data_IF_238733211706
#
_entry.id   IF_238733211706
#
_cell.length_a   1.000
_cell.length_b   1.000
_cell.length_c   1.000
_cell.angle_alpha   90.00
_cell.angle_beta   90.00
_cell.angle_gamma   90.00
#
_symmetry.space_group_name_H-M   'P 1'
#
loop_
_entity.id
_entity.type
_entity.pdbx_description
1 polymer ?
#
# COMPACT_ATOMS: atom_id res chain seq x y z
N UNK A 1 -4.03 -19.41 8.68
CA UNK A 1 -4.91 -19.19 9.99
C UNK A 1 -4.83 -17.14 9.56
N UNK A 2 -6.51 -16.86 9.17
CA UNK A 2 -7.27 -15.46 9.00
C UNK A 2 -6.90 -14.95 10.13
N UNK A 3 -5.75 -14.10 10.04
CA UNK A 3 -6.03 -12.68 11.36
C UNK A 3 -6.50 -11.36 10.82
N UNK A 4 -7.68 -11.71 11.39
CA UNK A 4 -8.48 -9.87 11.64
C UNK A 4 -8.34 -9.37 12.44
N UNK A 5 -7.95 -8.15 12.27
CA UNK A 5 -7.66 -6.64 12.97
C UNK A 5 -6.80 -5.74 11.63
N UNK A 6 -7.72 -5.05 10.81
CA UNK A 6 -7.13 -3.53 11.30
C UNK A 6 -8.52 -2.51 10.23
N UNK A 7 -9.54 -2.67 11.29
CA UNK A 7 -10.73 -2.12 10.46
C UNK A 7 -10.88 -0.48 10.39
N UNK A 8 -10.04 0.48 11.16
CA UNK A 8 -10.25 1.55 11.61
C UNK A 8 -9.02 2.45 11.03
N UNK A 9 -8.13 1.97 11.59
CA UNK A 9 -6.61 2.88 11.46
C UNK A 9 -6.25 3.45 9.82
N UNK A 10 -6.88 2.28 9.27
CA UNK A 10 -6.65 2.52 7.30
C UNK A 10 -7.57 3.72 6.94
N UNK A 11 -8.65 3.75 7.35
CA UNK A 11 -9.68 4.48 6.93
C UNK A 11 -9.45 5.73 7.14
N UNK A 12 -8.11 6.48 7.80
CA UNK A 12 -7.94 8.35 6.98
C UNK A 12 -6.70 8.11 6.77
N UNK A 13 -6.01 7.36 6.29
CA UNK A 13 -4.62 7.44 5.70
C UNK A 13 -5.33 7.08 3.78
N UNK A 14 -6.52 6.48 3.63
CA UNK A 14 -6.93 6.19 2.42
C UNK A 14 -7.94 7.03 2.22
N UNK A 15 -8.49 7.76 3.08
CA UNK A 15 -9.75 8.65 2.42
C UNK A 15 -8.99 10.12 1.79
N UNK A 16 -7.79 9.78 1.65
CA UNK A 16 -7.51 11.28 0.84
C UNK A 16 -6.79 11.10 0.00
N UNK A 17 -6.37 9.47 -1.09
CA UNK A 17 -5.89 8.87 -1.74
C UNK A 17 -6.41 8.51 -2.69
N UNK A 18 -8.09 8.33 -2.52
CA UNK A 18 -8.93 7.20 -3.37
C UNK A 18 -9.62 7.70 -3.82
N UNK A 19 -9.73 9.36 -3.55
CA UNK A 19 -11.31 10.42 -4.57
C UNK A 19 -10.86 10.48 -6.26
N UNK A 20 -9.96 9.67 -6.91
CA UNK A 20 -9.21 9.97 -8.32
C UNK A 20 -8.48 8.61 -8.55
N UNK A 21 -9.05 7.50 -8.56
CA UNK A 21 -8.77 6.31 -9.60
C UNK A 21 -9.26 5.47 -10.06
N UNK A 22 -9.21 5.37 -10.89
CA UNK A 22 -10.49 3.94 -11.81
C UNK A 22 -9.85 3.21 -12.70
N UNK A 23 -10.65 1.83 -11.92
CA UNK A 23 -10.10 0.43 -12.87
C UNK A 23 -8.84 -0.56 -13.20
N UNK A 24 -9.02 -1.45 -13.05
CA UNK A 24 -8.13 -2.96 -12.95
C UNK A 24 -6.65 -2.68 -12.98
N UNK A 25 -6.22 -1.77 -12.48
CA UNK A 25 -4.41 -2.01 -12.57
C UNK A 25 -3.94 -0.52 -11.26
N UNK A 26 -4.55 -0.80 -10.31
CA UNK A 26 -4.10 -0.13 -9.33
C UNK A 26 -3.08 -0.91 -8.23
N UNK A 27 -1.84 -0.42 -7.80
CA UNK A 27 -1.33 -1.15 -7.21
C UNK A 27 -2.21 -1.31 -5.47
N UNK A 28 -1.73 -2.93 -5.05
CA UNK A 28 -2.14 -3.49 -4.02
C UNK A 28 -1.01 -3.19 -2.74
N UNK A 29 -1.17 -2.58 -1.55
CA UNK A 29 -0.73 -2.22 -0.45
C UNK A 29 -1.16 -2.45 1.13
N UNK A 30 -0.39 -3.70 1.55
CA UNK A 30 -0.68 -4.30 2.54
C UNK A 30 0.50 -4.35 3.78
N UNK A 31 -0.01 -4.02 5.04
CA UNK A 31 0.64 -3.74 6.06
C UNK A 31 0.92 -5.50 7.21
N UNK A 32 2.05 -5.91 7.56
CA UNK A 32 2.15 -7.02 8.28
C UNK A 32 2.53 -7.05 9.66
N UNK A 33 2.68 -7.25 10.73
CA UNK A 33 2.85 -6.80 12.18
C UNK A 33 3.82 -8.01 12.17
N UNK A 34 4.90 -8.22 12.25
CA UNK A 34 5.86 -9.25 12.78
C UNK A 34 6.38 -8.87 13.95
N UNK A 35 6.41 -9.87 15.05
CA UNK A 35 7.30 -9.83 16.12
C UNK A 35 7.16 -8.04 16.89
N UNK A 36 6.23 -6.97 16.54
CA UNK A 36 5.96 -5.55 17.10
C UNK A 36 6.55 -4.75 15.73
N UNK A 37 7.05 -5.40 14.80
CA UNK A 37 7.30 -5.26 13.67
C UNK A 37 6.74 -5.00 12.95
N UNK A 38 6.27 -3.51 11.98
CA UNK A 38 5.40 -3.12 10.77
C UNK A 38 5.90 -3.29 9.69
N UNK A 39 5.81 -4.36 8.72
CA UNK A 39 6.51 -4.39 7.47
C UNK A 39 5.27 -3.85 6.59
N UNK A 40 5.70 -2.79 5.42
CA UNK A 40 4.51 -2.60 4.59
C UNK A 40 4.83 -3.32 3.06
N UNK A 41 4.21 -3.98 2.26
CA UNK A 41 4.12 -4.89 1.01
C UNK A 41 3.84 -4.14 0.35
N UNK A 42 4.08 -3.93 -1.23
CA UNK A 42 2.96 -3.16 -2.50
C UNK A 42 3.44 -4.40 -3.69
N UNK A 43 2.40 -4.10 -4.44
CA UNK A 43 2.31 -5.41 -5.34
C UNK A 43 1.66 -4.28 -6.62
N UNK A 44 2.53 -3.98 -7.68
CA UNK A 44 1.93 -3.83 -9.14
C UNK A 44 1.31 -4.43 -10.16
N UNK A 45 0.58 -4.49 -10.37
CA UNK A 45 -0.41 -5.53 -11.40
C UNK A 45 0.45 -4.78 -12.60
N UNK A 46 0.52 -4.12 -12.93
CA UNK A 46 1.19 -3.27 -14.58
C UNK A 46 2.59 -3.87 -14.41
N UNK A 47 3.26 -4.11 -13.55
CA UNK A 47 4.84 -4.51 -13.58
C UNK A 47 4.91 -5.58 -13.50
N UNK A 48 3.92 -6.02 -12.85
CA UNK A 48 4.12 -7.49 -12.22
C UNK A 48 5.47 -7.55 -10.77
N UNK A 49 5.21 -6.40 -10.08
CA UNK A 49 6.23 -6.34 -9.03
C UNK A 49 6.06 -5.58 -8.09
N UNK A 50 6.70 -6.41 -7.41
CA UNK A 50 5.94 -6.20 -4.92
C UNK A 50 7.31 -5.70 -4.79
N UNK A 51 7.41 -4.93 -3.65
CA UNK A 51 8.18 -4.04 -2.92
C UNK A 51 7.76 -4.05 -1.02
N UNK A 52 8.79 -4.82 -0.43
CA UNK A 52 8.63 -4.61 1.17
C UNK A 52 9.38 -3.17 1.67
N UNK A 53 8.22 -2.57 2.65
CA UNK A 53 9.18 -1.06 2.91
C UNK A 53 8.86 -1.37 4.63
N UNK A 54 9.70 -0.49 5.13
CA UNK A 54 9.25 -0.18 6.76
C UNK A 54 8.86 0.77 7.71
N UNK A 55 8.29 2.00 6.48
CA UNK A 55 7.64 2.91 6.19
C UNK A 55 6.10 3.29 5.61
N UNK A 56 5.57 3.81 5.99
CA UNK A 56 4.81 4.18 5.26
C UNK A 56 4.54 5.32 4.35
N UNK A 57 5.88 5.95 4.68
CA UNK A 57 6.53 7.03 3.99
C UNK A 57 7.32 6.72 2.67
N UNK A 58 7.75 5.25 2.81
CA UNK A 58 8.44 4.60 1.33
C UNK A 58 7.45 4.21 0.65
N UNK A 59 6.31 3.53 1.21
CA UNK A 59 5.36 3.11 0.31
C UNK A 59 4.82 4.44 -0.56
N UNK A 60 4.43 5.87 0.07
CA UNK A 60 4.12 6.43 -0.13
C UNK A 60 4.91 6.87 -1.38
N UNK A 61 6.47 7.23 -1.39
CA UNK A 61 7.29 7.55 -2.63
C UNK A 61 6.89 6.74 -3.44
N UNK A 62 7.18 5.37 -3.18
CA UNK A 62 6.49 4.59 -4.66
C UNK A 62 5.69 4.52 -5.23
N UNK A 63 4.23 4.95 -4.45
CA UNK A 63 3.60 5.68 -4.90
C UNK A 63 3.54 6.57 -5.88
N UNK A 64 4.22 7.68 -5.57
CA UNK A 64 4.61 8.80 -6.10
C UNK A 64 5.13 8.76 -7.27
N UNK A 65 6.60 7.20 -7.85
CA UNK A 65 7.09 7.17 -8.15
C UNK A 65 6.44 6.47 -9.35
N UNK A 66 5.34 5.68 -8.96
CA UNK A 66 4.76 4.73 -10.15
C UNK A 66 3.66 5.98 -10.97
N UNK A 67 3.27 6.59 -10.04
CA UNK A 67 2.37 7.76 -10.83
C UNK A 67 2.96 8.96 -11.58
N UNK A 68 4.04 9.53 -10.89
CA UNK A 68 4.55 10.79 -11.48
C UNK A 68 5.75 10.30 -12.54
N UNK A 69 6.08 8.99 -12.83
CA UNK A 69 7.44 8.30 -13.71
C UNK A 69 6.62 8.02 -15.34
N UNK A 70 5.58 9.02 -15.54
CA UNK A 70 5.00 8.89 -16.74
C UNK A 70 4.78 10.56 -17.48
#
# INVERSE_FOLDING_TARGET
MKGRLVGKAINQAWHRFTETLTLDTEPHVWKTIDHGHSRWHTYDPNTGRSSDFASEGEVRVWLEERYYSH
#
